data_IF_628957160305
#
_entry.id   IF_628957160305
#
_cell.length_a   1.000
_cell.length_b   1.000
_cell.length_c   1.000
_cell.angle_alpha   90.00
_cell.angle_beta   90.00
_cell.angle_gamma   90.00
#
_symmetry.space_group_name_H-M   'P 1'
#
loop_
_entity.id
_entity.type
_entity.pdbx_description
1 polymer ?
#
# COMPACT_ATOMS: atom_id res chain seq x y z
N UNK A 1 25.53 -13.72 -3.70
CA UNK A 1 24.29 -15.32 -3.79
C UNK A 1 23.46 -15.26 -4.70
N UNK A 2 23.82 -16.30 -5.74
CA UNK A 2 23.52 -16.36 -6.88
C UNK A 2 22.21 -16.72 -7.13
N UNK A 3 21.16 -15.46 -7.31
CA UNK A 3 19.66 -15.87 -7.30
C UNK A 3 19.04 -16.76 -8.35
N UNK A 4 18.70 -18.07 -8.18
CA UNK A 4 18.07 -18.94 -8.99
C UNK A 4 16.98 -18.72 -9.72
N UNK A 5 16.81 -18.84 -10.72
CA UNK A 5 15.91 -18.04 -11.56
C UNK A 5 14.88 -19.03 -11.47
N UNK A 6 14.39 -19.79 -10.86
CA UNK A 6 13.73 -20.81 -10.22
C UNK A 6 13.03 -20.36 -9.44
N UNK A 7 13.96 -20.28 -8.45
CA UNK A 7 13.23 -19.25 -7.22
C UNK A 7 12.78 -18.16 -6.86
N UNK A 8 13.08 -17.18 -8.41
CA UNK A 8 12.52 -16.35 -8.44
C UNK A 8 11.23 -16.03 -9.23
N UNK A 9 11.33 -17.17 -9.76
CA UNK A 9 9.92 -17.71 -10.32
C UNK A 9 8.68 -17.86 -9.76
N UNK A 10 9.25 -19.18 -8.86
CA UNK A 10 8.02 -19.31 -7.28
C UNK A 10 7.49 -18.40 -6.84
N UNK A 11 8.49 -17.32 -6.43
CA UNK A 11 8.39 -16.01 -5.65
C UNK A 11 7.40 -15.19 -6.00
N UNK A 12 7.62 -14.89 -7.80
CA UNK A 12 6.24 -14.22 -8.41
C UNK A 12 5.21 -14.68 -8.26
N UNK A 13 5.19 -16.68 -8.86
CA UNK A 13 3.51 -17.06 -9.01
C UNK A 13 3.11 -16.79 -7.61
N UNK A 14 3.77 -16.90 -6.39
CA UNK A 14 3.32 -17.37 -5.26
C UNK A 14 2.47 -15.53 -4.83
N UNK A 15 2.99 -14.52 -5.16
CA UNK A 15 3.32 -13.17 -4.65
C UNK A 15 1.23 -13.25 -5.64
N UNK A 16 1.19 -13.49 -7.16
CA UNK A 16 -0.09 -13.43 -7.48
C UNK A 16 -0.94 -13.89 -6.76
N UNK A 17 -0.50 -15.57 -7.16
CA UNK A 17 -2.04 -16.17 -6.26
C UNK A 17 -2.26 -15.75 -5.00
N UNK A 18 -1.29 -15.08 -3.91
CA UNK A 18 -1.63 -14.17 -2.83
C UNK A 18 -2.58 -12.97 -3.20
N UNK A 19 -2.21 -12.61 -4.14
CA UNK A 19 -2.82 -11.32 -4.14
C UNK A 19 -4.15 -11.16 -5.16
N UNK A 20 -4.59 -12.32 -5.90
CA UNK A 20 -5.29 -13.27 -6.82
C UNK A 20 -6.68 -13.39 -5.54
N UNK A 21 -5.75 -14.04 -4.23
CA UNK A 21 -6.92 -14.67 -3.24
C UNK A 21 -7.68 -13.89 -2.41
N UNK A 22 -6.61 -12.70 -2.06
CA UNK A 22 -7.29 -11.74 -1.08
C UNK A 22 -8.04 -10.70 -2.17
N UNK A 23 -7.99 -10.58 -3.37
CA UNK A 23 -8.73 -9.57 -4.25
C UNK A 23 -10.05 -10.65 -4.06
N UNK A 24 -10.17 -12.34 -4.72
CA UNK A 24 -11.29 -12.97 -4.83
C UNK A 24 -11.81 -12.84 -3.07
N UNK A 25 -11.73 -12.91 -2.22
CA UNK A 25 -12.50 -12.36 -1.12
C UNK A 25 -12.60 -10.78 -0.37
N UNK A 26 -12.48 -10.09 -1.08
CA UNK A 26 -12.51 -8.41 -1.31
C UNK A 26 -11.72 -7.63 -0.36
N UNK A 27 -10.52 -8.51 -0.01
CA UNK A 27 -9.88 -7.78 0.64
C UNK A 27 -8.67 -6.82 0.76
N UNK A 28 -9.08 -5.89 0.21
CA UNK A 28 -8.48 -4.48 -1.01
C UNK A 28 -6.99 -4.95 -0.05
N UNK A 29 -7.04 -4.85 1.63
CA UNK A 29 -5.62 -4.30 2.28
C UNK A 29 -5.60 -5.91 3.15
N UNK A 30 -4.34 -6.75 3.47
CA UNK A 30 -4.57 -7.21 4.22
C UNK A 30 -4.21 -6.62 5.63
N UNK A 31 -3.46 -5.72 5.29
CA UNK A 31 -3.21 -5.06 6.86
C UNK A 31 -4.20 -4.42 7.66
N UNK A 32 -4.89 -3.41 6.83
CA UNK A 32 -6.86 -3.30 7.23
C UNK A 32 -7.43 -4.51 7.89
N UNK A 33 -7.68 -5.73 6.91
CA UNK A 33 -7.86 -7.20 7.34
C UNK A 33 -8.18 -7.26 8.71
N UNK A 34 -6.44 -7.55 8.70
CA UNK A 34 -5.86 -7.65 10.00
C UNK A 34 -6.03 -6.65 11.41
N UNK A 35 -5.88 -5.54 11.09
CA UNK A 35 -5.44 -4.62 12.42
C UNK A 35 -6.61 -3.41 12.12
N UNK A 36 -7.47 -3.38 11.35
CA UNK A 36 -8.35 -2.62 11.14
C UNK A 36 -8.24 -0.89 10.33
N UNK A 37 -6.66 -0.43 10.55
CA UNK A 37 -5.85 0.12 9.93
C UNK A 37 -5.53 0.51 8.39
N UNK A 38 -6.06 1.46 8.19
CA UNK A 38 -5.13 1.25 6.33
C UNK A 38 -4.07 2.06 6.41
N UNK A 39 -3.01 0.87 5.50
CA UNK A 39 -1.68 1.45 5.29
C UNK A 39 -1.50 2.81 4.18
N UNK A 40 -0.49 3.27 4.04
CA UNK A 40 -0.37 4.53 3.78
C UNK A 40 -0.21 4.13 1.71
N UNK A 41 -0.12 2.41 1.76
CA UNK A 41 -0.15 2.28 0.41
C UNK A 41 -1.56 2.08 -0.53
N UNK A 42 -2.58 2.12 1.06
CA UNK A 42 -3.95 2.22 0.55
C UNK A 42 -4.64 2.91 -0.68
N UNK A 43 -5.39 2.21 -1.57
CA UNK A 43 -5.75 3.13 -2.41
C UNK A 43 -4.64 2.98 -3.92
N UNK A 44 -3.40 2.70 -3.96
CA UNK A 44 -2.62 2.75 -4.94
C UNK A 44 -2.49 2.01 -6.00
N UNK A 45 -3.50 1.33 -6.13
CA UNK A 45 -3.66 -0.27 -7.17
C UNK A 45 -5.13 0.20 -7.88
N UNK A 46 -5.70 0.89 -6.82
CA UNK A 46 -6.98 1.71 -7.74
C UNK A 46 -6.70 2.89 -8.37
N UNK A 47 -5.67 3.84 -7.69
CA UNK A 47 -5.03 5.18 -8.43
C UNK A 47 -4.32 4.57 -9.84
N UNK A 48 -3.67 3.24 -9.78
CA UNK A 48 -3.06 3.13 -10.85
C UNK A 48 -4.19 2.40 -12.02
N UNK A 49 -5.52 1.55 -11.74
CA UNK A 49 -6.03 1.49 -12.63
C UNK A 49 -6.72 2.23 -13.10
N UNK A 50 -6.89 3.65 -12.22
CA UNK A 50 -8.09 4.53 -12.81
C UNK A 50 -7.01 5.48 -14.31
N UNK A 51 -5.34 5.22 -13.57
CA UNK A 51 -4.46 5.87 -14.63
C UNK A 51 -4.49 5.15 -16.02
N UNK A 52 -4.74 3.91 -15.56
CA UNK A 52 -5.10 2.93 -17.29
C UNK A 52 -6.31 3.67 -17.83
N UNK A 53 -7.35 3.80 -17.04
CA UNK A 53 -8.00 4.40 -17.65
C UNK A 53 -8.48 5.54 -18.38
N UNK A 54 -7.12 6.30 -18.52
CA UNK A 54 -6.87 7.88 -18.22
C UNK A 54 -8.06 8.76 -17.33
N UNK A 55 -8.36 8.25 -16.37
CA UNK A 55 -9.11 8.92 -15.44
C UNK A 55 -7.95 9.63 -14.24
N UNK A 56 -7.51 10.75 -14.08
CA UNK A 56 -6.61 10.98 -13.01
C UNK A 56 -6.92 11.42 -12.46
N UNK A 57 -8.52 11.92 -12.04
CA UNK A 57 -9.30 12.97 -11.36
C UNK A 57 -9.80 12.10 -10.18
N UNK A 58 -9.88 10.23 -10.79
CA UNK A 58 -10.25 9.05 -9.52
C UNK A 58 -8.64 8.46 -9.08
N UNK A 59 -7.68 8.73 -10.14
CA UNK A 59 -6.53 8.58 -9.72
C UNK A 59 -5.83 9.06 -8.87
N UNK A 60 -5.89 10.34 -8.29
CA UNK A 60 -5.99 11.65 -7.77
C UNK A 60 -6.05 11.24 -5.98
N UNK A 61 -8.17 10.82 -6.66
CA UNK A 61 -8.49 10.50 -5.56
C UNK A 61 -8.10 9.68 -4.41
N UNK A 62 -7.68 7.97 -5.21
CA UNK A 62 -7.66 7.05 -4.87
C UNK A 62 -6.28 6.93 -3.72
N UNK A 63 -5.07 7.93 -4.60
CA UNK A 63 -3.78 7.99 -3.92
C UNK A 63 -3.03 9.34 -4.49
N UNK A 64 -2.98 10.26 -3.89
CA UNK A 64 -2.41 11.62 -4.54
C UNK A 64 -0.73 11.72 -4.53
N UNK A 65 -0.54 10.32 -4.02
CA UNK A 65 1.22 9.84 -4.63
C UNK A 65 1.17 9.34 -5.69
N UNK A 66 0.79 8.76 -6.14
CA UNK A 66 0.37 7.89 -7.27
C UNK A 66 1.41 7.93 -8.60
N UNK A 67 1.46 9.04 -8.39
CA UNK A 67 3.38 9.60 -9.84
C UNK A 67 4.51 8.95 -8.85
N UNK A 68 4.36 9.03 -7.36
CA UNK A 68 6.16 8.78 -6.62
C UNK A 68 6.83 7.54 -6.93
N UNK A 69 5.80 6.14 -6.92
CA UNK A 69 6.21 5.08 -7.58
C UNK A 69 6.81 5.04 -8.82
N UNK A 70 6.60 5.83 -9.79
CA UNK A 70 6.92 5.97 -11.29
C UNK A 70 8.18 6.69 -10.92
N UNK A 71 8.12 7.90 -10.62
CA UNK A 71 9.33 8.79 -10.43
C UNK A 71 10.29 8.20 -9.70
N UNK A 72 10.14 7.14 -8.66
CA UNK A 72 11.82 6.42 -7.40
C UNK A 72 11.65 5.48 -8.90
N UNK A 73 10.88 4.79 -10.07
CA UNK A 73 11.62 3.90 -11.07
C UNK A 73 12.62 4.73 -11.70
N UNK A 74 11.84 6.11 -12.20
CA UNK A 74 13.32 6.87 -13.05
C UNK A 74 14.35 7.35 -12.49
N UNK A 75 14.15 7.59 -11.49
CA UNK A 75 15.78 7.80 -10.27
C UNK A 75 15.90 6.59 -10.69
N UNK A 76 15.77 5.36 -9.74
CA UNK A 76 16.06 4.11 -10.05
C UNK A 76 17.13 4.01 -11.24
N UNK A 77 16.55 3.97 -12.43
CA UNK A 77 17.58 4.12 -13.73
C UNK A 77 18.17 4.69 -14.05
N UNK A 78 17.89 5.82 -13.80
CA UNK A 78 19.24 7.34 -13.81
C UNK A 78 20.40 7.21 -12.08
N UNK A 79 20.17 6.45 -11.81
CA UNK A 79 20.84 6.86 -10.16
C UNK A 79 22.49 6.86 -10.42
N UNK A 80 23.00 6.08 -11.83
CA UNK A 80 24.28 6.16 -12.02
C UNK A 80 24.24 8.12 -12.44
N UNK A 81 24.02 8.61 -12.32
CA UNK A 81 24.25 10.19 -12.81
C UNK A 81 24.40 11.31 -11.91
N UNK A 82 23.48 10.80 -10.48
CA UNK A 82 23.29 11.95 -9.70
C UNK A 82 24.12 11.34 -8.32
N UNK A 83 24.50 11.75 -7.42
CA UNK A 83 25.49 11.63 -6.25
C UNK A 83 24.50 10.67 -5.31
N UNK A 84 25.37 9.35 -4.37
CA UNK A 84 24.74 8.96 -3.73
C UNK A 84 24.12 9.52 -2.13
N UNK A 85 24.75 11.14 -2.18
CA UNK A 85 24.28 12.29 -1.13
C UNK A 85 22.80 12.65 -1.37
N UNK A 86 22.45 12.81 -2.68
CA UNK A 86 21.61 13.53 -3.33
C UNK A 86 20.78 12.39 -3.07
N UNK A 87 20.74 11.27 -3.55
CA UNK A 87 19.67 10.11 -3.88
C UNK A 87 19.17 9.67 -2.75
N UNK A 88 19.95 9.70 -1.15
CA UNK A 88 19.31 9.53 0.25
C UNK A 88 18.47 10.74 0.44
N UNK A 89 18.54 12.10 0.31
CA UNK A 89 18.00 13.15 0.23
C UNK A 89 16.53 12.61 -0.29
N UNK A 90 16.59 12.42 -1.36
CA UNK A 90 15.60 11.70 -2.46
C UNK A 90 14.68 11.06 -2.00
N UNK A 91 15.30 9.82 -1.50
CA UNK A 91 14.60 8.87 -0.35
C UNK A 91 13.75 9.28 1.11
N UNK A 92 14.33 10.09 1.22
CA UNK A 92 14.11 10.48 2.36
C UNK A 92 13.25 11.43 2.31
N UNK A 93 13.38 12.48 1.48
CA UNK A 93 11.86 13.22 1.22
C UNK A 93 10.78 12.24 0.98
N UNK A 94 10.99 11.48 0.01
CA UNK A 94 9.77 10.82 -0.75
C UNK A 94 9.23 10.31 0.34
N UNK A 95 10.05 9.66 1.46
CA UNK A 95 9.10 8.75 2.84
C UNK A 95 8.07 9.88 3.93
N UNK A 96 9.40 10.98 3.74
CA UNK A 96 8.64 12.45 4.65
C UNK A 96 6.83 12.56 3.90
N UNK A 97 7.21 12.59 2.37
CA UNK A 97 6.23 12.74 1.95
C UNK A 97 4.76 12.04 2.30
N UNK A 98 5.01 10.64 1.97
CA UNK A 98 4.31 9.52 2.02
C UNK A 98 3.55 9.90 3.58
N UNK A 99 4.72 10.05 4.50
CA UNK A 99 4.11 9.57 5.98
C UNK A 99 3.51 10.54 6.06
N UNK A 100 3.87 12.32 5.50
CA UNK A 100 3.12 13.58 6.27
C UNK A 100 1.36 13.29 5.53
N UNK A 101 1.71 12.45 4.01
CA UNK A 101 -0.39 12.62 3.51
C UNK A 101 -0.77 11.74 4.01
N UNK A 102 -0.14 10.61 4.49
CA UNK A 102 -0.71 9.35 5.39
C UNK A 102 -1.20 10.27 6.43
N UNK A 103 -0.45 10.80 7.36
CA UNK A 103 -0.96 11.19 8.30
C UNK A 103 -2.39 12.31 8.45
N UNK A 104 -2.45 13.46 7.51
CA UNK A 104 -3.36 14.02 6.73
C UNK A 104 -4.20 13.29 6.46
N UNK A 105 -4.17 12.11 5.91
CA UNK A 105 -5.78 11.68 5.15
C UNK A 105 -5.87 11.10 6.21
N UNK A 106 -5.56 10.06 7.17
CA UNK A 106 -5.77 9.69 8.18
C UNK A 106 -6.34 10.16 9.26
N UNK A 107 -6.52 11.72 9.57
CA UNK A 107 -7.09 12.76 10.35
C UNK A 107 -8.22 12.79 9.26
N UNK A 108 -8.38 12.84 8.29
CA UNK A 108 -9.91 13.73 7.54
C UNK A 108 -11.17 12.35 8.09
N UNK A 109 -11.93 12.31 8.63
CA UNK A 109 -13.04 11.65 8.89
C UNK A 109 -13.68 10.86 7.71
N UNK A 110 -14.04 11.97 6.52
CA UNK A 110 -14.33 11.73 4.88
C UNK A 110 -13.88 11.11 4.62
N UNK A 111 -12.56 10.55 4.67
CA UNK A 111 -11.55 9.80 4.13
C UNK A 111 -12.21 8.18 4.25
N UNK A 112 -12.71 7.95 2.63
CA UNK A 112 -12.80 6.44 2.61
C UNK A 112 -11.96 5.28 2.37
N UNK A 113 -10.96 5.90 1.75
CA UNK A 113 -9.80 4.98 1.50
C UNK A 113 -8.51 4.53 2.99
N UNK A 114 -8.09 5.83 3.12
CA UNK A 114 -7.50 5.86 4.25
C UNK A 114 -8.24 5.69 5.67
N UNK A 115 -8.72 4.63 6.21
CA UNK A 115 -9.42 4.48 7.46
C UNK A 115 -8.89 3.96 9.13
N UNK A 116 -9.21 4.72 9.50
CA UNK A 116 -8.64 4.12 11.22
C UNK A 116 -10.20 3.27 11.89
N UNK A 117 -10.42 1.87 11.93
CA UNK A 117 -11.83 0.83 11.87
C UNK A 117 -10.85 -0.32 12.72
N UNK A 118 -10.38 -0.29 14.51
CA UNK A 118 -10.11 -0.74 14.69
C UNK A 118 -10.81 -2.36 15.03
N UNK A 119 -12.12 -1.36 14.71
CA UNK A 119 -13.57 -2.57 15.77
C UNK A 119 -13.77 -3.64 14.30
N UNK A 120 -13.41 -3.23 12.96
CA UNK A 120 -13.73 -4.16 11.48
C UNK A 120 -12.65 -5.33 11.65
N UNK A 121 -11.65 -5.14 12.48
CA UNK A 121 -10.51 -6.17 12.24
C UNK A 121 -10.84 -7.72 12.84
N UNK A 122 -9.95 -8.52 12.58
CA UNK A 122 -10.07 -9.95 12.46
C UNK A 122 -9.82 -9.77 13.83
N UNK A 123 -8.34 -9.39 14.57
CA UNK A 123 -8.42 -9.52 15.84
C UNK A 123 -9.44 -8.99 17.37
N UNK A 124 -10.38 -7.38 16.65
CA UNK A 124 -10.99 -7.36 17.70
C UNK A 124 -12.28 -8.30 17.56
N UNK A 125 -12.66 -9.08 16.18
CA UNK A 125 -13.67 -9.95 16.31
C UNK A 125 -13.03 -11.16 16.76
N UNK A 126 -11.81 -11.70 16.60
CA UNK A 126 -11.30 -12.73 17.75
C UNK A 126 -11.32 -12.47 19.67
N UNK A 127 -11.49 -11.21 19.63
CA UNK A 127 -11.26 -11.15 21.14
C UNK A 127 -12.63 -10.80 21.59
N UNK A 128 -13.36 -10.81 20.93
CA UNK A 128 -15.20 -10.24 21.57
C UNK A 128 -15.50 -11.88 21.12
N UNK A 129 -15.75 -12.89 20.57
CA UNK A 129 -15.99 -13.56 20.22
C UNK A 129 -15.59 -14.46 21.39
N UNK A 130 -14.08 -14.79 22.18
CA UNK A 130 -13.34 -14.88 23.02
C UNK A 130 -13.99 -14.97 24.14
N UNK A 131 -14.27 -13.34 24.40
CA UNK A 131 -14.94 -12.83 25.28
C UNK A 131 -16.82 -13.45 25.67
N UNK A 132 -16.86 -13.48 24.82
CA UNK A 132 -18.59 -14.14 24.60
C UNK A 132 -18.27 -15.53 24.94
N UNK A 133 -17.60 -16.47 24.52
CA UNK A 133 -17.53 -17.54 25.10
C UNK A 133 -17.25 -18.09 26.66
N UNK A 134 -16.00 -16.97 27.03
CA UNK A 134 -15.89 -17.37 28.73
C UNK A 134 -17.21 -16.58 29.66
N UNK A 135 -18.44 -16.04 29.44
CA UNK A 135 -19.44 -15.57 29.64
C UNK A 135 -20.31 -16.14 30.32
#
# INVERSE_FOLDING_TARGET
>A
MKRNKNSLLVFIILVILIYGILQVFGITCPIKFITGVSCPGCGMTRAYLSLLRLDFKSAYYYNPLFVLPALGLIIYIFRDKFSKKFLRGLEIFFVLVFLIVYVFRMMDPNDTIVVFRPYESIFYKIFNFLKELMR
#
